data_IF_847690490777
#
_entry.id   IF_847690490777
#
_cell.length_a   1.000
_cell.length_b   1.000
_cell.length_c   1.000
_cell.angle_alpha   90.00
_cell.angle_beta   90.00
_cell.angle_gamma   90.00
#
_symmetry.space_group_name_H-M   'P 1'
#
loop_
_entity.id
_entity.type
_entity.pdbx_description
1 polymer ?
#
# COMPACT_ATOMS: atom_id res chain seq x y z
N UNK A 1 -16.41 2.32 9.04
CA UNK A 1 -16.67 2.67 7.11
C UNK A 1 -16.96 3.97 7.22
N UNK A 2 -16.07 4.50 6.50
CA UNK A 2 -16.57 6.06 5.52
C UNK A 2 -17.07 5.67 4.65
N UNK A 3 -17.87 6.88 4.03
CA UNK A 3 -18.59 6.82 3.02
C UNK A 3 -18.55 8.04 2.23
N UNK A 4 -18.55 8.32 0.75
CA UNK A 4 -18.51 9.55 0.46
C UNK A 4 -19.51 9.02 -0.41
N UNK A 5 -20.83 10.44 -0.96
CA UNK A 5 -21.54 10.39 -1.94
C UNK A 5 -21.92 11.98 -2.65
N UNK A 6 -21.16 11.98 -3.32
CA UNK A 6 -21.45 13.16 -4.45
C UNK A 6 -23.30 13.73 -4.50
N UNK A 7 -23.54 14.75 -4.32
CA UNK A 7 -24.93 15.14 -4.11
C UNK A 7 -25.68 14.88 -5.48
N UNK A 8 -24.83 15.68 -6.58
CA UNK A 8 -25.61 15.37 -7.94
C UNK A 8 -25.42 14.18 -8.81
N UNK A 9 -24.30 13.52 -9.16
CA UNK A 9 -24.02 12.54 -9.65
C UNK A 9 -24.61 11.41 -8.38
N UNK A 10 -24.33 11.24 -7.20
CA UNK A 10 -24.77 9.77 -6.55
C UNK A 10 -23.59 9.13 -6.68
N UNK A 11 -22.38 9.58 -7.14
CA UNK A 11 -20.64 9.10 -7.32
C UNK A 11 -20.82 8.37 -5.69
N UNK A 12 -20.37 7.52 -5.66
CA UNK A 12 -20.43 6.73 -4.06
C UNK A 12 -18.64 6.19 -4.24
N UNK A 13 -18.03 6.70 -3.32
CA UNK A 13 -16.78 5.75 -2.45
C UNK A 13 -16.74 5.99 -0.69
N UNK A 14 -16.13 4.71 -1.11
CA UNK A 14 -16.38 4.19 0.98
C UNK A 14 -14.83 3.22 0.95
N UNK A 15 -14.51 3.66 2.22
CA UNK A 15 -13.03 2.72 2.59
C UNK A 15 -13.41 2.03 4.18
N UNK A 16 -13.00 1.00 4.66
CA UNK A 16 -12.85 0.49 5.91
C UNK A 16 -11.61 0.98 6.48
N UNK A 17 -11.83 1.30 7.80
CA UNK A 17 -10.92 1.77 9.03
C UNK A 17 -11.03 0.39 9.92
N UNK A 18 -9.81 0.36 10.91
CA UNK A 18 -9.75 -0.45 11.88
C UNK A 18 -10.30 0.03 13.01
N UNK A 19 -10.89 1.62 13.28
CA UNK A 19 -11.30 2.51 14.55
C UNK A 19 -12.37 3.52 14.09
N UNK A 20 -13.35 4.14 14.78
CA UNK A 20 -14.31 5.54 14.41
C UNK A 20 -13.23 6.32 15.35
N UNK A 21 -12.43 6.92 14.88
CA UNK A 21 -11.61 8.07 15.27
C UNK A 21 -11.22 9.36 14.70
N UNK A 22 -10.55 10.60 14.98
CA UNK A 22 -10.31 11.82 14.50
C UNK A 22 -9.36 11.38 13.84
N UNK A 23 -8.18 10.36 13.54
CA UNK A 23 -7.28 9.86 12.73
C UNK A 23 -7.80 9.16 11.73
N UNK A 24 -8.64 8.25 11.65
CA UNK A 24 -9.71 7.59 10.49
C UNK A 24 -10.57 8.84 9.67
N UNK A 25 -10.86 9.29 10.60
CA UNK A 25 -11.79 10.33 9.79
C UNK A 25 -11.14 11.21 8.68
N UNK A 26 -10.18 11.98 8.99
CA UNK A 26 -8.74 12.84 8.51
C UNK A 26 -8.23 12.38 7.56
N UNK A 27 -7.85 10.99 7.45
CA UNK A 27 -7.24 9.80 6.64
C UNK A 27 -8.44 9.81 5.44
N UNK A 28 -9.96 9.13 5.72
CA UNK A 28 -10.72 9.15 5.04
C UNK A 28 -10.88 10.48 4.45
N UNK A 29 -10.87 11.52 4.25
CA UNK A 29 -11.14 12.52 3.70
C UNK A 29 -9.86 12.67 2.60
N UNK A 30 -8.73 12.44 3.29
CA UNK A 30 -7.68 12.55 2.12
C UNK A 30 -7.89 11.62 1.39
N UNK A 31 -8.23 10.77 1.26
CA UNK A 31 -7.99 9.79 0.57
C UNK A 31 -8.86 9.53 -0.38
N UNK A 32 -10.30 9.95 0.14
CA UNK A 32 -10.81 10.25 -0.99
C UNK A 32 -10.88 11.53 -1.80
N UNK A 33 -10.45 12.84 -1.12
CA UNK A 33 -10.18 14.09 -2.35
C UNK A 33 -9.10 13.34 -3.29
N UNK A 34 -7.98 12.33 -3.12
CA UNK A 34 -7.16 12.47 -3.64
C UNK A 34 -7.40 11.36 -5.02
N UNK A 35 -8.48 10.60 -4.45
CA UNK A 35 -8.93 9.46 -5.56
C UNK A 35 -9.95 10.05 -6.49
N UNK A 36 -10.41 11.06 -6.09
CA UNK A 36 -11.68 12.39 -6.83
C UNK A 36 -10.45 13.18 -7.72
N UNK A 37 -8.93 13.49 -7.11
CA UNK A 37 -8.31 14.59 -7.21
C UNK A 37 -8.49 16.05 -7.44
N UNK A 38 -9.36 16.01 -6.07
CA UNK A 38 -9.93 17.46 -5.97
C UNK A 38 -10.71 17.26 -4.35
N UNK A 39 -11.00 18.27 -4.40
CA UNK A 39 -12.28 18.49 -2.86
C UNK A 39 -13.33 19.51 -3.56
N UNK A 40 -14.42 19.20 -3.01
CA UNK A 40 -15.54 19.47 -2.99
C UNK A 40 -15.65 21.39 -2.31
N UNK A 41 -16.63 21.98 -2.75
CA UNK A 41 -16.96 23.27 -2.82
C UNK A 41 -17.61 22.87 -1.05
N UNK A 42 -18.51 22.34 -0.78
CA UNK A 42 -19.01 22.24 0.37
C UNK A 42 -19.35 20.40 0.72
N UNK A 43 -19.03 20.33 2.22
CA UNK A 43 -19.12 18.90 2.66
C UNK A 43 -20.45 18.96 3.21
N UNK A 44 -21.13 17.76 3.58
CA UNK A 44 -22.37 17.70 4.21
C UNK A 44 -22.01 16.46 5.45
N UNK A 45 -22.31 16.80 6.95
CA UNK A 45 -22.08 15.86 7.60
C UNK A 45 -23.05 15.88 8.44
N UNK A 46 -22.99 14.50 8.82
CA UNK A 46 -24.28 13.94 9.60
C UNK A 46 -23.62 13.99 11.05
N UNK A 47 -24.75 14.27 12.13
CA UNK A 47 -24.25 14.54 13.36
C UNK A 47 -23.36 13.36 14.70
N UNK A 48 -22.04 13.38 13.67
CA UNK A 48 -21.07 12.17 14.71
C UNK A 48 -20.20 13.51 15.28
N UNK A 49 -19.90 12.53 16.78
CA UNK A 49 -19.17 13.28 17.61
C UNK A 49 -17.65 13.52 16.81
N UNK A 50 -17.22 12.90 15.77
CA UNK A 50 -16.05 12.92 15.25
C UNK A 50 -15.79 14.82 14.45
N UNK A 51 -17.18 15.56 14.25
CA UNK A 51 -16.82 16.70 13.67
C UNK A 51 -17.82 17.74 14.67
N UNK A 52 -18.69 17.21 15.87
CA UNK A 52 -19.07 17.86 16.41
C UNK A 52 -18.30 17.96 17.76
N UNK A 53 -17.55 18.96 18.15
CA UNK A 53 -17.20 19.24 19.95
C UNK A 53 -18.05 19.35 21.08
N UNK A 54 -19.57 20.36 20.36
CA UNK A 54 -20.10 20.73 21.43
C UNK A 54 -21.26 21.23 20.42
N UNK A 55 -22.46 20.42 21.37
CA UNK A 55 -23.76 21.35 20.78
C UNK A 55 -24.19 22.52 21.61
N UNK A 56 -24.12 23.35 21.43
CA UNK A 56 -24.55 24.99 21.58
C UNK A 56 -25.50 25.62 21.55
N UNK A 57 -26.49 24.29 21.85
CA UNK A 57 -28.20 25.05 22.08
C UNK A 57 -29.13 23.85 20.71
N UNK A 58 -30.33 24.38 20.26
CA UNK A 58 -31.03 23.66 19.27
C UNK A 58 -30.31 23.52 18.10
N UNK A 59 -29.96 24.74 17.65
CA UNK A 59 -29.78 24.87 16.23
C UNK A 59 -27.37 24.78 16.02
N UNK A 60 -27.14 25.36 16.89
CA UNK A 60 -25.79 25.97 16.87
C UNK A 60 -25.01 24.16 17.57
N UNK A 61 -23.57 24.16 16.69
CA UNK A 61 -23.10 22.92 16.98
C UNK A 61 -21.37 23.49 16.52
N UNK A 62 -20.55 23.72 17.66
CA UNK A 62 -19.16 23.60 17.71
C UNK A 62 -18.58 22.49 16.79
N UNK A 63 -17.47 23.30 15.71
CA UNK A 63 -17.12 21.98 14.94
C UNK A 63 -15.83 21.50 15.88
N UNK A 64 -15.40 20.44 15.64
CA UNK A 64 -13.62 20.19 16.14
C UNK A 64 -12.97 20.74 15.68
N UNK A 65 -11.90 20.50 16.10
CA UNK A 65 -10.46 21.68 15.81
C UNK A 65 -10.26 20.82 14.48
N UNK A 66 -10.10 19.22 14.28
CA UNK A 66 -9.71 18.76 13.21
C UNK A 66 -10.30 18.85 11.89
N UNK A 67 -11.55 19.14 12.38
CA UNK A 67 -12.77 19.49 10.93
C UNK A 67 -12.18 20.60 10.53
N UNK A 68 -12.27 21.87 11.25
CA UNK A 68 -11.25 23.21 11.04
C UNK A 68 -10.42 23.73 10.06
N UNK A 69 -9.58 22.39 10.61
CA UNK A 69 -7.78 22.30 10.14
C UNK A 69 -8.40 21.74 8.70
N UNK A 70 -8.79 20.44 8.67
CA UNK A 70 -9.19 19.84 7.24
C UNK A 70 -9.81 20.62 6.32
N UNK A 71 -11.02 21.42 6.85
CA UNK A 71 -11.63 22.11 5.98
C UNK A 71 -11.27 23.49 5.29
N UNK A 72 -9.94 23.89 6.24
CA UNK A 72 -8.80 25.22 6.08
C UNK A 72 -7.92 24.49 4.89
N UNK A 73 -7.08 23.35 4.99
CA UNK A 73 -6.40 22.97 3.99
C UNK A 73 -6.94 22.60 2.78
N UNK A 74 -8.36 22.22 2.75
CA UNK A 74 -8.99 21.53 1.41
C UNK A 74 -9.63 22.52 0.65
N UNK A 75 -9.59 24.34 1.49
CA UNK A 75 -10.37 25.02 1.40
C UNK A 75 -12.34 24.57 0.79
N UNK A 76 -12.86 23.48 1.87
CA UNK A 76 -14.20 23.47 1.45
C UNK A 76 -15.24 23.90 2.54
N UNK A 77 -15.95 24.53 2.54
CA UNK A 77 -17.09 24.75 3.08
C UNK A 77 -17.37 23.25 4.06
N UNK A 78 -18.28 23.69 5.21
CA UNK A 78 -18.69 22.27 5.74
C UNK A 78 -20.17 22.63 6.65
N UNK A 79 -21.30 21.90 6.46
CA UNK A 79 -22.31 21.92 6.64
C UNK A 79 -23.04 20.59 7.65
N UNK A 80 -23.41 20.93 8.89
CA UNK A 80 -24.04 19.38 9.30
C UNK A 80 -25.60 18.96 9.62
N UNK A 81 -25.93 18.04 8.96
CA UNK A 81 -27.68 17.84 8.66
C UNK A 81 -27.89 18.77 9.75
N UNK A 82 -29.49 18.97 9.43
CA UNK A 82 -30.41 19.87 10.54
C UNK A 82 -31.57 18.15 10.71
N UNK A 83 -31.70 18.43 12.30
CA UNK A 83 -32.21 17.14 13.09
C UNK A 83 -33.28 16.72 12.55
N UNK A 84 -34.16 17.68 11.27
CA UNK A 84 -35.66 17.36 10.54
C UNK A 84 -35.67 17.65 9.51
N UNK A 85 -34.02 17.38 8.72
CA UNK A 85 -34.18 17.03 7.44
C UNK A 85 -34.34 15.80 6.86
N UNK A 86 -35.06 14.94 7.01
CA UNK A 86 -35.20 13.43 6.14
C UNK A 86 -34.18 13.70 5.02
N UNK A 87 -34.61 13.86 4.14
CA UNK A 87 -34.08 14.30 2.84
C UNK A 87 -32.55 14.02 2.84
N UNK A 88 -32.32 15.04 3.58
CA UNK A 88 -30.47 15.12 3.58
C UNK A 88 -29.58 13.95 4.35
N UNK A 89 -30.63 13.39 5.52
CA UNK A 89 -30.20 12.21 6.05
C UNK A 89 -30.11 11.01 5.31
N UNK A 90 -31.51 11.03 4.83
CA UNK A 90 -31.82 9.76 3.83
C UNK A 90 -31.00 8.94 2.65
N UNK A 91 -30.18 10.54 2.13
CA UNK A 91 -29.14 10.11 0.59
C UNK A 91 -27.90 9.46 1.61
N UNK A 92 -27.49 9.80 2.80
CA UNK A 92 -25.97 9.21 3.27
C UNK A 92 -26.37 7.46 3.81
N UNK A 93 -27.48 7.50 4.78
CA UNK A 93 -27.64 6.35 5.18
C UNK A 93 -28.05 5.81 3.78
N UNK A 94 -28.98 5.73 3.23
CA UNK A 94 -28.87 5.20 2.07
C UNK A 94 -28.24 4.17 1.22
N UNK A 95 -26.95 5.64 0.80
CA UNK A 95 -26.25 5.18 0.69
C UNK A 95 -24.99 4.15 1.30
N UNK A 96 -24.94 4.30 2.06
CA UNK A 96 -24.04 3.13 3.09
C UNK A 96 -24.97 1.99 3.12
N UNK A 97 -26.23 1.93 3.60
CA UNK A 97 -26.99 0.69 3.46
C UNK A 97 -26.74 -0.17 1.84
N UNK A 98 -27.05 0.14 0.87
CA UNK A 98 -26.53 0.15 -0.41
C UNK A 98 -25.23 -0.86 -0.49
N UNK A 99 -24.34 0.12 -0.58
CA UNK A 99 -23.00 -0.07 -0.23
C UNK A 99 -22.78 -1.63 0.45
N UNK A 100 -23.12 -1.12 2.18
CA UNK A 100 -23.02 -2.57 2.54
C UNK A 100 -23.87 -3.74 2.31
N UNK A 101 -24.79 -3.75 1.80
CA UNK A 101 -26.13 -4.66 0.90
C UNK A 101 -24.93 -5.60 -0.16
N UNK A 102 -24.45 -4.27 -1.14
CA UNK A 102 -23.83 -5.34 -1.95
C UNK A 102 -22.48 -5.72 -2.09
N UNK A 103 -21.84 -4.65 -1.00
CA UNK A 103 -20.46 -5.37 -0.54
C UNK A 103 -20.68 -6.57 0.07
N UNK A 104 -20.84 -6.42 1.34
CA UNK A 104 -20.94 -7.71 2.24
C UNK A 104 -22.00 -8.62 2.65
N UNK A 105 -23.21 -8.70 1.49
CA UNK A 105 -23.91 -9.77 1.74
C UNK A 105 -23.48 -11.66 0.17
N UNK A 106 -22.32 -11.32 0.04
CA UNK A 106 -21.89 -11.88 -1.10
C UNK A 106 -20.40 -12.48 -0.53
N UNK A 107 -19.74 -11.60 0.50
CA UNK A 107 -18.27 -11.73 0.92
C UNK A 107 -18.56 -11.43 2.45
N UNK A 108 -17.67 -11.95 3.05
CA UNK A 108 -17.91 -11.03 4.58
C UNK A 108 -16.48 -11.35 5.30
N UNK A 109 -15.73 -12.27 4.49
CA UNK A 109 -14.56 -13.08 5.37
C UNK A 109 -13.51 -12.82 4.02
N UNK A 110 -11.87 -11.55 4.82
CA UNK A 110 -11.46 -11.64 4.13
C UNK A 110 -10.06 -11.51 4.77
N UNK A 111 -8.56 -11.86 4.33
CA UNK A 111 -7.72 -12.48 4.94
C UNK A 111 -7.13 -11.22 5.44
N UNK A 112 -6.99 -9.53 4.99
CA UNK A 112 -6.57 -8.60 5.18
C UNK A 112 -7.63 -7.49 5.18
N UNK A 113 -7.34 -6.25 6.08
CA UNK A 113 -8.37 -4.97 5.63
C UNK A 113 -8.33 -4.60 4.60
N UNK A 114 -6.75 -4.78 3.94
CA UNK A 114 -6.29 -3.90 2.45
C UNK A 114 -7.19 -4.63 1.34
N UNK A 115 -7.61 -6.23 1.57
CA UNK A 115 -8.19 -7.36 0.93
C UNK A 115 -9.87 -6.65 0.66
N UNK A 116 -10.25 -6.02 1.99
CA UNK A 116 -11.32 -5.91 2.25
C UNK A 116 -11.67 -5.04 2.00
N UNK A 117 -10.78 -3.53 1.41
CA UNK A 117 -10.77 -2.63 0.95
C UNK A 117 -10.78 -2.36 -0.20
N UNK A 118 -9.92 -3.02 -0.79
CA UNK A 118 -9.82 -3.26 -2.76
C UNK A 118 -11.28 -3.85 -3.11
N UNK A 119 -11.83 -4.92 -2.61
CA UNK A 119 -12.84 -4.97 -2.87
C UNK A 119 -14.30 -4.15 -2.62
N UNK A 120 -14.06 -3.41 -1.70
CA UNK A 120 -15.08 -2.73 -1.24
C UNK A 120 -15.05 -1.68 -2.29
N UNK A 121 -14.10 -1.48 -2.63
CA UNK A 121 -13.87 -0.02 -3.83
C UNK A 121 -13.81 -0.67 -5.31
N UNK A 122 -13.95 -1.82 -5.51
CA UNK A 122 -14.37 -2.57 -7.08
C UNK A 122 -16.02 -2.37 -6.76
N UNK A 123 -16.88 -2.93 -5.46
CA UNK A 123 -18.29 -2.86 -5.40
C UNK A 123 -18.60 -1.26 -5.90
N UNK A 124 -18.23 -0.59 -5.29
CA UNK A 124 -18.34 1.37 -5.31
C UNK A 124 -18.13 1.47 -6.67
N UNK A 125 -17.03 1.32 -7.72
CA UNK A 125 -16.74 1.39 -9.07
C UNK A 125 -18.04 0.61 -9.78
N UNK A 126 -18.23 -0.45 -9.43
CA UNK A 126 -19.48 -1.21 -10.59
C UNK A 126 -21.08 -0.48 -9.99
N UNK A 127 -21.39 -0.21 -8.82
CA UNK A 127 -22.36 0.81 -8.36
C UNK A 127 -22.37 2.17 -9.13
N UNK A 128 -20.85 2.70 -9.23
CA UNK A 128 -20.87 4.22 -10.05
C UNK A 128 -20.90 4.12 -11.70
N UNK A 129 -20.98 2.61 -11.83
CA UNK A 129 -20.83 2.01 -13.72
C UNK A 129 -22.46 2.02 -14.01
N UNK A 130 -23.56 1.78 -13.24
CA UNK A 130 -24.53 1.37 -13.40
C UNK A 130 -25.45 2.34 -13.32
N UNK A 131 -26.30 2.56 -14.48
CA UNK A 131 -27.57 3.36 -14.39
C UNK A 131 -28.66 3.19 -13.75
N UNK A 132 -29.01 4.48 -13.27
CA UNK A 132 -30.06 4.25 -12.25
C UNK A 132 -31.52 3.95 -13.21
N UNK A 133 -32.13 3.76 -12.79
CA UNK A 133 -33.55 3.09 -13.65
C UNK A 133 -34.31 4.80 -13.63
N UNK A 134 -34.18 5.86 -13.07
CA UNK A 134 -34.69 6.98 -13.47
C UNK A 134 -33.52 8.38 -13.84
N UNK A 135 -32.38 7.72 -14.68
CA UNK A 135 -31.24 8.63 -15.07
C UNK A 135 -30.48 8.28 -16.28
N UNK A 136 -30.66 8.79 -17.62
CA UNK A 136 -30.06 7.77 -18.73
C UNK A 136 -28.34 8.04 -18.46
N UNK A 137 -27.92 8.63 -17.54
CA UNK A 137 -26.79 8.87 -17.39
C UNK A 137 -26.07 7.98 -15.76
N UNK A 138 -25.04 7.21 -15.76
CA UNK A 138 -24.75 6.58 -14.72
C UNK A 138 -23.94 7.93 -13.87
N UNK A 139 -23.75 6.86 -12.41
CA UNK A 139 -22.97 8.26 -11.56
C UNK A 139 -21.38 8.41 -11.80
N UNK A 140 -21.22 7.34 -12.78
CA UNK A 140 -19.41 8.23 -13.31
C UNK A 140 -20.01 8.88 -14.15
N UNK A 141 -20.46 9.32 -15.35
CA UNK A 141 -20.73 10.00 -16.33
C UNK A 141 -20.92 10.95 -15.78
N UNK A 142 -22.36 10.99 -15.18
CA UNK A 142 -22.27 12.22 -14.05
C UNK A 142 -21.63 12.98 -13.38
N UNK A 143 -20.68 12.31 -12.50
CA UNK A 143 -19.30 12.65 -11.91
C UNK A 143 -18.54 13.70 -13.10
N UNK A 144 -18.48 13.57 -14.19
CA UNK A 144 -17.23 13.86 -15.27
C UNK A 144 -18.18 15.31 -14.48
N UNK A 145 -19.31 15.95 -14.81
CA UNK A 145 -19.66 17.62 -14.99
C UNK A 145 -19.45 18.13 -13.28
N UNK A 146 -19.36 17.08 -12.40
CA UNK A 146 -18.79 17.60 -11.22
C UNK A 146 -17.54 17.62 -10.86
N UNK A 147 -16.66 16.46 -11.69
CA UNK A 147 -15.57 17.00 -11.76
C UNK A 147 -14.82 17.85 -11.73
N UNK A 148 -15.34 18.92 -12.87
CA UNK A 148 -14.67 20.01 -13.76
C UNK A 148 -15.00 21.38 -12.73
N UNK A 149 -15.91 20.67 -11.48
CA UNK A 149 -16.09 22.24 -10.36
C UNK A 149 -15.43 21.90 -9.20
N UNK A 150 -14.68 20.72 -8.78
CA UNK A 150 -13.77 20.74 -8.01
C UNK A 150 -12.86 21.73 -7.30
N UNK A 151 -12.60 22.11 -6.53
CA UNK A 151 -11.33 22.75 -6.10
C UNK A 151 -9.81 21.88 -6.21
N UNK A 152 -8.89 22.68 -6.43
CA UNK A 152 -7.86 21.78 -7.09
C UNK A 152 -7.13 21.85 -5.27
N UNK A 153 -6.42 20.58 -4.84
CA UNK A 153 -5.89 19.98 -3.87
C UNK A 153 -4.11 20.21 -4.19
N UNK A 154 -3.76 20.39 -2.72
CA UNK A 154 -2.22 21.04 -2.97
C UNK A 154 -1.70 20.04 -2.33
N UNK A 155 -2.23 18.78 -2.52
CA UNK A 155 -1.98 17.63 -2.03
C UNK A 155 -2.49 16.26 -0.88
N UNK A 156 -1.85 15.72 -0.38
CA UNK A 156 -2.45 14.86 0.73
C UNK A 156 -2.48 15.60 2.34
N UNK A 157 -3.41 15.55 2.88
CA UNK A 157 -3.43 16.32 4.22
C UNK A 157 -2.68 15.02 5.33
N UNK A 158 -1.56 15.73 5.61
CA UNK A 158 -0.92 14.92 7.16
C UNK A 158 -1.47 14.53 7.96
N UNK A 159 -2.15 13.11 7.69
CA UNK A 159 -3.14 13.07 9.26
C UNK A 159 -2.58 12.02 10.51
N UNK A 160 -0.99 11.60 9.69
CA UNK A 160 -0.36 10.78 10.98
C UNK A 160 0.15 11.76 12.39
N UNK A 161 -0.40 11.21 13.65
CA UNK A 161 0.27 11.19 14.69
C UNK A 161 1.65 11.26 14.51
N UNK A 162 2.06 12.04 15.29
CA UNK A 162 4.04 11.97 15.02
C UNK A 162 4.00 11.69 16.33
N UNK A 163 4.94 10.97 16.72
CA UNK A 163 5.85 10.43 18.38
C UNK A 163 7.20 10.52 17.94
N UNK A 164 7.96 10.88 18.95
CA UNK A 164 9.29 10.71 19.06
C UNK A 164 9.38 9.83 19.76
N UNK A 165 10.07 8.61 20.04
CA UNK A 165 10.00 7.09 20.40
C UNK A 165 11.41 6.76 20.54
N UNK A 166 12.08 6.36 21.98
CA UNK A 166 13.42 6.03 22.32
C UNK A 166 13.03 4.49 21.96
N UNK A 167 14.17 3.92 21.17
CA UNK A 167 14.32 2.54 20.61
C UNK A 167 15.28 1.89 22.10
N UNK A 168 14.60 0.72 22.13
CA UNK A 168 14.76 -0.40 23.38
C UNK A 168 15.78 -0.95 23.31
N UNK A 169 16.45 -2.08 24.05
CA UNK A 169 17.29 -2.69 24.30
C UNK A 169 17.58 -3.58 23.23
N UNK A 170 16.07 -4.06 22.88
CA UNK A 170 15.50 -5.18 22.27
C UNK A 170 15.29 -4.83 20.42
N UNK A 171 15.70 -3.06 20.21
CA UNK A 171 15.29 -2.77 19.08
C UNK A 171 13.46 -2.59 19.07
N UNK A 172 13.15 -2.44 19.83
CA UNK A 172 11.97 -1.90 20.01
C UNK A 172 11.68 -0.64 20.37
N UNK A 173 10.56 0.02 19.20
CA UNK A 173 9.26 0.97 19.67
C UNK A 173 8.24 0.51 20.18
N UNK A 174 7.52 1.07 20.97
CA UNK A 174 6.56 0.98 21.62
C UNK A 174 5.05 2.08 21.65
N UNK A 175 4.38 1.88 20.48
CA UNK A 175 3.05 2.67 19.99
C UNK A 175 2.10 1.96 20.10
N UNK A 176 1.12 2.72 20.89
CA UNK A 176 0.02 2.18 21.56
C UNK A 176 -0.31 0.54 21.82
N UNK A 177 0.67 0.72 22.92
CA UNK A 177 1.01 -0.80 23.66
C UNK A 177 1.42 -2.49 22.91
N UNK A 178 1.87 -1.81 21.70
CA UNK A 178 2.40 -2.96 21.04
C UNK A 178 3.63 -2.32 20.26
N UNK A 179 4.79 -3.59 20.69
CA UNK A 179 6.31 -3.09 20.20
C UNK A 179 7.11 -3.86 18.88
N UNK A 180 7.14 -2.64 17.89
CA UNK A 180 7.53 -2.54 16.76
C UNK A 180 8.96 -3.03 16.52
N UNK A 181 9.61 -3.68 15.86
CA UNK A 181 11.16 -3.56 15.49
C UNK A 181 11.61 -3.11 14.82
N UNK A 182 13.04 -2.01 14.67
CA UNK A 182 13.47 -1.56 14.28
C UNK A 182 14.58 -1.87 13.58
N UNK A 183 15.66 -1.50 13.16
CA UNK A 183 16.95 -1.55 12.78
C UNK A 183 18.09 -1.74 13.91
N UNK A 184 18.69 -2.77 14.59
CA UNK A 184 19.49 -2.86 15.31
C UNK A 184 20.37 -1.70 15.86
N UNK A 185 21.03 -0.56 14.30
CA UNK A 185 21.94 -0.10 14.51
C UNK A 185 21.10 1.30 15.33
N UNK A 186 19.85 1.30 15.62
CA UNK A 186 19.38 2.53 16.27
C UNK A 186 19.25 1.98 17.35
N UNK A 187 19.15 0.91 17.99
CA UNK A 187 19.11 0.87 19.67
C UNK A 187 19.63 1.81 20.54
N UNK A 188 18.80 2.69 21.75
CA UNK A 188 19.02 3.74 22.32
C UNK A 188 18.62 4.87 21.64
N UNK A 189 18.25 4.79 20.72
CA UNK A 189 18.41 6.12 19.45
C UNK A 189 16.68 6.82 20.01
N UNK A 190 16.86 8.14 19.30
CA UNK A 190 15.28 8.30 19.31
C UNK A 190 14.77 8.32 17.92
N UNK A 191 13.49 8.18 17.84
CA UNK A 191 13.05 7.75 16.05
C UNK A 191 11.66 8.52 16.33
N UNK A 192 11.71 9.51 14.87
CA UNK A 192 10.67 10.02 14.73
C UNK A 192 9.38 9.15 14.14
N UNK A 193 8.20 8.87 14.36
CA UNK A 193 7.43 7.92 14.25
C UNK A 193 5.73 8.08 13.41
N UNK A 194 5.68 8.25 12.59
CA UNK A 194 4.59 8.67 12.05
C UNK A 194 3.23 7.11 12.34
N UNK A 195 2.00 7.70 12.78
CA UNK A 195 1.34 6.58 13.06
C UNK A 195 0.14 6.94 12.42
N UNK A 196 -0.24 6.23 11.15
CA UNK A 196 -1.77 5.82 10.72
C UNK A 196 -2.18 5.17 11.24
N UNK A 197 -3.81 5.39 11.05
CA UNK A 197 -5.01 4.08 11.31
C UNK A 197 -4.37 2.92 10.89
N UNK A 198 -3.19 2.58 10.07
CA UNK A 198 -3.39 0.94 9.99
C UNK A 198 -1.88 0.95 9.69
N UNK A 199 -1.19 1.99 9.45
CA UNK A 199 0.27 1.91 9.24
C UNK A 199 1.56 2.39 10.11
N UNK A 200 2.40 1.99 10.56
CA UNK A 200 3.29 3.12 11.03
C UNK A 200 4.76 2.99 10.91
N UNK A 201 5.09 4.55 10.38
CA UNK A 201 6.83 4.55 9.39
C UNK A 201 7.64 5.16 10.45
N UNK A 202 8.40 4.66 10.65
CA UNK A 202 9.64 5.40 11.32
C UNK A 202 10.67 6.03 10.68
N UNK A 203 11.20 7.17 10.92
CA UNK A 203 12.03 7.48 10.53
C UNK A 203 13.45 8.01 11.45
N UNK A 204 14.35 8.22 11.50
CA UNK A 204 15.89 8.39 12.12
C UNK A 204 15.92 9.72 10.62
N UNK A 205 15.92 10.99 11.86
CA UNK A 205 16.17 12.24 10.55
C UNK A 205 15.02 12.42 9.54
N UNK A 206 15.84 12.24 8.11
CA UNK A 206 14.69 12.27 7.00
C UNK A 206 14.58 10.70 6.72
N UNK A 207 15.83 9.73 6.89
CA UNK A 207 15.31 8.48 6.30
C UNK A 207 14.69 7.71 6.70
N UNK A 208 13.43 7.00 6.16
CA UNK A 208 12.84 6.46 6.38
C UNK A 208 13.08 4.94 7.03
N UNK A 209 13.34 4.69 8.00
CA UNK A 209 14.42 3.16 8.75
C UNK A 209 13.24 2.10 9.18
N UNK A 210 12.10 2.08 8.96
CA UNK A 210 10.60 0.66 9.21
C UNK A 210 9.74 1.32 8.78
N UNK A 211 9.10 0.47 8.31
CA UNK A 211 7.27 0.38 8.26
C UNK A 211 6.51 -0.75 8.17
N UNK A 212 6.18 -0.92 9.37
CA UNK A 212 4.64 -1.68 9.80
C UNK A 212 3.37 -1.58 9.46
N UNK A 213 2.58 -2.66 9.47
CA UNK A 213 1.08 -2.51 9.58
C UNK A 213 0.96 -2.52 10.84
N UNK A 214 0.02 -1.30 11.25
CA UNK A 214 -0.45 -1.46 12.63
C UNK A 214 -1.56 -2.84 13.35
N UNK A 215 -1.17 -2.95 14.19
CA UNK A 215 -1.39 -4.58 14.75
C UNK A 215 -2.89 -3.72 15.53
N UNK A 216 -4.35 -4.14 15.19
CA UNK A 216 -5.60 -4.01 16.07
C UNK A 216 -5.16 -4.53 17.55
N UNK A 217 -4.69 -5.94 18.17
CA UNK A 217 -4.58 -5.84 18.98
C UNK A 217 -3.35 -5.53 20.20
N UNK A 218 -3.54 -5.79 21.22
CA UNK A 218 -2.54 -4.93 22.61
C UNK A 218 -1.48 -6.00 22.63
N UNK A 219 -0.68 -5.35 23.11
CA UNK A 219 0.54 -6.45 23.93
C UNK A 219 1.24 -6.74 23.01
N UNK A 220 0.85 -6.77 21.87
CA UNK A 220 1.76 -7.45 20.81
C UNK A 220 2.80 -7.01 20.03
N UNK A 221 3.61 -8.05 19.91
CA UNK A 221 5.25 -7.76 18.84
C UNK A 221 4.96 -8.26 18.13
N UNK A 222 5.63 -7.02 16.88
CA UNK A 222 5.83 -7.19 15.69
C UNK A 222 7.01 -6.83 15.08
N UNK A 223 7.80 -8.17 14.83
CA UNK A 223 9.33 -8.59 14.29
C UNK A 223 9.31 -8.37 13.28
N UNK A 224 10.22 -7.93 12.44
CA UNK A 224 10.74 -8.06 11.34
C UNK A 224 12.10 -8.49 11.24
N UNK A 225 12.49 -9.57 10.52
CA UNK A 225 13.77 -10.39 10.99
C UNK A 225 15.03 -9.21 10.04
N UNK A 226 14.39 -8.74 9.02
CA UNK A 226 15.53 -7.82 8.38
C UNK A 226 16.06 -6.76 9.15
N UNK A 227 15.27 -6.62 10.08
CA UNK A 227 16.01 -5.45 11.52
C UNK A 227 16.93 -5.99 12.13
N UNK A 228 17.15 -7.32 12.30
CA UNK A 228 18.30 -8.08 13.28
C UNK A 228 19.14 -8.88 12.70
N UNK A 229 19.40 -8.56 11.08
CA UNK A 229 20.42 -9.55 10.38
C UNK A 229 21.68 -8.93 10.60
N UNK A 230 22.41 -7.88 11.34
CA UNK A 230 23.68 -7.91 12.04
C UNK A 230 24.07 -8.12 12.89
N UNK A 231 23.31 -8.11 13.76
CA UNK A 231 23.06 -8.90 15.22
C UNK A 231 23.13 -10.11 14.90
N UNK A 232 22.31 -10.90 13.77
CA UNK A 232 21.98 -12.22 13.65
C UNK A 232 23.37 -12.81 13.02
N UNK A 233 23.90 -12.29 12.13
CA UNK A 233 25.30 -12.46 11.37
C UNK A 233 26.13 -12.68 12.24
N UNK A 234 26.48 -11.90 13.58
CA UNK A 234 27.67 -12.05 14.31
C UNK A 234 27.24 -13.45 15.48
N UNK A 235 26.04 -13.53 15.28
CA UNK A 235 25.65 -14.81 16.08
C UNK A 235 24.48 -15.88 15.48
N UNK A 236 25.24 -16.58 14.44
CA UNK A 236 24.54 -17.43 13.54
C UNK A 236 23.23 -18.70 13.93
N UNK A 237 23.82 -19.53 14.89
CA UNK A 237 23.06 -20.24 15.86
C UNK A 237 21.75 -19.61 16.50
N UNK A 238 21.64 -18.11 17.16
CA UNK A 238 20.61 -17.75 17.53
C UNK A 238 19.30 -17.59 16.65
N UNK A 239 19.48 -17.89 15.14
CA UNK A 239 18.75 -17.63 14.11
C UNK A 239 17.06 -18.09 14.65
N UNK A 240 17.21 -19.66 14.58
CA UNK A 240 16.16 -20.60 14.46
C UNK A 240 15.39 -20.08 15.68
N UNK A 241 16.07 -20.04 17.33
CA UNK A 241 15.62 -20.09 17.88
C UNK A 241 14.85 -18.66 18.68
N UNK A 242 15.10 -17.54 17.41
CA UNK A 242 14.54 -16.10 17.62
C UNK A 242 12.97 -15.94 17.05
N UNK A 243 12.18 -15.13 18.23
CA UNK A 243 11.41 -14.68 17.81
C UNK A 243 11.18 -13.99 16.42
N UNK A 244 11.98 -13.76 15.50
CA UNK A 244 12.26 -13.16 14.22
C UNK A 244 11.24 -13.75 13.21
N UNK A 245 12.71 -14.86 13.66
CA UNK A 245 12.54 -16.40 12.28
C UNK A 245 10.96 -17.16 12.40
N UNK A 246 10.27 -17.21 13.89
CA UNK A 246 8.84 -17.78 13.72
C UNK A 246 7.60 -16.67 12.98
N UNK A 247 8.22 -15.61 13.03
CA UNK A 247 7.77 -14.62 11.94
C UNK A 247 7.28 -13.97 10.72
N UNK A 248 8.56 -14.94 10.35
CA UNK A 248 8.50 -14.87 8.91
C UNK A 248 7.47 -15.63 7.93
N UNK A 249 7.36 -14.95 6.51
CA UNK A 249 7.02 -15.52 5.23
C UNK A 249 7.26 -17.42 5.62
N UNK A 250 6.28 -17.98 5.46
CA UNK A 250 6.20 -19.65 5.16
C UNK A 250 7.62 -19.80 4.30
N UNK A 251 6.89 -19.33 3.31
CA UNK A 251 8.16 -19.73 1.95
C UNK A 251 9.43 -19.26 2.07
N UNK A 252 9.71 -18.12 2.86
CA UNK A 252 11.17 -18.30 3.65
C UNK A 252 11.74 -18.69 4.43
N UNK A 253 10.88 -19.42 5.33
CA UNK A 253 10.94 -20.55 6.27
C UNK A 253 11.23 -21.81 5.22
N UNK A 254 10.57 -22.06 4.26
CA UNK A 254 10.92 -23.54 3.52
C UNK A 254 11.64 -23.27 2.28
N UNK A 255 12.48 -22.51 2.29
CA UNK A 255 13.70 -22.06 1.76
C UNK A 255 14.66 -22.65 2.61
N UNK A 256 15.06 -21.89 4.02
CA UNK A 256 15.58 -22.49 5.09
C UNK A 256 15.24 -23.85 5.18
N UNK A 257 14.34 -24.79 5.57
CA UNK A 257 14.47 -25.96 5.68
C UNK A 257 14.93 -27.16 4.39
N UNK A 258 14.66 -26.40 3.51
CA UNK A 258 14.90 -27.37 2.24
C UNK A 258 16.26 -27.39 2.00
N UNK A 259 17.67 -25.83 2.26
CA UNK A 259 18.84 -25.70 1.18
C UNK A 259 19.58 -24.97 2.71
N UNK A 260 19.27 -24.34 3.78
CA UNK A 260 20.18 -23.95 4.61
C UNK A 260 19.88 -24.43 6.13
N UNK A 261 19.76 -25.65 6.26
CA UNK A 261 19.74 -26.01 7.52
C UNK A 261 21.72 -26.27 7.83
N UNK A 262 21.73 -25.65 8.97
CA UNK A 262 23.64 -25.29 9.36
C UNK A 262 24.32 -24.92 8.77
N UNK A 263 23.62 -24.03 7.58
CA UNK A 263 24.24 -22.58 7.24
C UNK A 263 23.65 -21.89 6.93
N UNK A 264 23.45 -21.31 8.29
CA UNK A 264 22.64 -19.94 8.97
C UNK A 264 23.26 -18.59 8.44
N UNK A 265 24.52 -18.60 8.15
CA UNK A 265 25.75 -17.50 7.91
C UNK A 265 24.74 -16.65 6.20
N UNK A 266 24.74 -18.27 5.21
CA UNK A 266 24.61 -18.34 4.08
C UNK A 266 22.89 -17.40 3.90
N UNK A 267 22.43 -18.28 4.78
CA UNK A 267 20.88 -17.62 4.88
C UNK A 267 20.54 -16.43 5.35
N UNK A 268 21.25 -15.99 6.42
CA UNK A 268 21.20 -14.39 6.66
C UNK A 268 21.64 -13.73 5.47
N UNK A 269 22.80 -13.75 4.80
CA UNK A 269 23.28 -13.51 3.37
C UNK A 269 21.80 -13.43 2.33
N UNK A 270 21.53 -14.94 2.06
CA UNK A 270 20.07 -14.60 1.38
C UNK A 270 18.95 -13.55 1.60
N UNK A 271 18.64 -13.18 2.90
CA UNK A 271 17.81 -12.76 3.42
C UNK A 271 18.06 -10.98 2.93
N UNK A 272 19.63 -10.51 2.78
CA UNK A 272 20.05 -9.22 2.77
C UNK A 272 19.69 -9.81 0.85
N UNK A 273 20.23 -10.20 0.34
CA UNK A 273 19.21 -10.60 -1.00
C UNK A 273 18.29 -10.20 -1.26
N UNK A 274 17.16 -10.98 -0.39
CA UNK A 274 15.63 -10.37 -0.32
C UNK A 274 15.06 -9.44 -0.53
N UNK A 275 15.72 -8.57 0.47
CA UNK A 275 15.97 -7.03 0.60
C UNK A 275 16.03 -6.05 -0.73
N UNK A 276 16.78 -6.70 -1.47
CA UNK A 276 17.49 -5.99 -2.25
C UNK A 276 16.56 -6.36 -3.67
N UNK A 277 16.51 -7.51 -3.87
CA UNK A 277 15.73 -7.78 -5.39
C UNK A 277 14.24 -8.47 -5.34
N UNK A 278 14.23 -8.75 -4.22
CA UNK A 278 12.91 -9.11 -3.94
C UNK A 278 12.48 -10.70 -3.87
N UNK A 279 11.16 -11.22 -2.82
CA UNK A 279 11.68 -12.86 -3.22
C UNK A 279 11.17 -13.24 -4.27
N UNK A 280 10.35 -12.95 -5.03
CA UNK A 280 10.07 -13.47 -6.80
C UNK A 280 11.00 -13.93 -7.13
N UNK A 281 11.87 -12.56 -7.55
CA UNK A 281 13.63 -13.12 -8.19
C UNK A 281 14.34 -14.40 -7.17
N UNK A 282 14.29 -14.29 -5.98
CA UNK A 282 15.21 -15.71 -5.57
C UNK A 282 14.45 -16.99 -5.72
N UNK A 283 13.38 -17.09 -5.38
CA UNK A 283 12.12 -18.75 -5.87
C UNK A 283 12.56 -18.53 -7.12
N UNK A 284 11.96 -17.78 -8.63
CA UNK A 284 12.38 -18.16 -9.41
C UNK A 284 14.16 -18.28 -9.85
N UNK A 285 15.47 -18.24 -9.31
CA UNK A 285 16.61 -18.20 -9.22
C UNK A 285 16.80 -19.61 -8.57
N UNK A 286 16.23 -20.36 -7.62
CA UNK A 286 16.05 -21.47 -7.07
C UNK A 286 15.29 -22.26 -7.46
N UNK A 287 13.99 -21.69 -8.55
CA UNK A 287 13.77 -22.78 -9.84
C UNK A 287 14.57 -23.56 -10.84
N UNK A 288 15.25 -22.32 -11.46
CA UNK A 288 16.02 -22.47 -11.86
C UNK A 288 17.35 -23.33 -11.92
N UNK A 289 17.88 -23.27 -11.04
CA UNK A 289 18.93 -24.31 -10.15
C UNK A 289 18.67 -25.58 -10.18
N UNK A 290 17.64 -25.79 -9.43
CA UNK A 290 16.80 -26.76 -9.63
C UNK A 290 16.32 -27.93 -10.99
N UNK A 291 16.29 -27.14 -11.44
CA UNK A 291 16.24 -27.96 -12.82
C UNK A 291 17.43 -28.11 -13.81
N UNK A 292 18.67 -27.24 -13.08
CA UNK A 292 20.17 -27.67 -13.74
C UNK A 292 20.64 -29.03 -12.90
N UNK A 293 20.41 -28.13 -11.30
CA UNK A 293 21.66 -29.32 -10.69
C UNK A 293 20.43 -29.25 -9.34
N UNK A 294 19.56 -30.15 -9.07
CA UNK A 294 18.53 -30.26 -8.40
C UNK A 294 18.88 -30.26 -6.41
N UNK A 295 20.31 -30.82 -6.18
CA UNK A 295 20.30 -31.37 -5.29
C UNK A 295 21.50 -30.31 -4.35
N UNK A 296 21.96 -29.07 -5.01
CA UNK A 296 23.23 -28.17 -5.11
C UNK A 296 22.49 -27.00 -5.13
N UNK A 297 21.54 -26.65 -4.24
CA UNK A 297 21.39 -25.15 -4.29
C UNK A 297 21.89 -24.10 -3.37
N UNK A 298 23.22 -23.59 -3.91
CA UNK A 298 24.00 -22.52 -2.90
C UNK A 298 23.84 -20.59 -2.59
N UNK A 299 23.91 -20.37 -2.06
CA UNK A 299 23.67 -18.88 -2.04
C UNK A 299 24.10 -18.31 -3.44
N UNK A 300 25.48 -18.73 -3.42
CA UNK A 300 26.63 -18.12 -4.39
C UNK A 300 25.58 -18.33 -6.38
N UNK A 301 25.30 -19.81 -6.08
CA UNK A 301 24.64 -19.77 -7.41
C UNK A 301 23.02 -18.99 -7.69
N UNK A 302 22.36 -18.95 -6.31
CA UNK A 302 21.62 -17.66 -6.04
C UNK A 302 21.65 -16.26 -6.33
N UNK A 303 22.62 -15.85 -5.97
CA UNK A 303 23.37 -14.63 -6.14
C UNK A 303 23.53 -14.46 -7.81
N UNK A 304 24.34 -15.40 -8.84
CA UNK A 304 24.74 -15.30 -10.03
C UNK A 304 23.46 -15.20 -10.97
N UNK A 305 22.36 -15.74 -10.63
CA UNK A 305 21.30 -15.64 -11.65
C UNK A 305 20.43 -14.83 -11.60
N UNK A 306 20.42 -13.93 -9.63
CA UNK A 306 19.61 -12.70 -9.50
C UNK A 306 20.32 -11.75 -10.39
N UNK A 307 21.64 -11.83 -10.54
CA UNK A 307 22.46 -10.50 -11.30
C UNK A 307 22.54 -10.60 -12.40
N UNK A 308 22.39 -11.87 -13.02
CA UNK A 308 22.46 -12.11 -14.49
C UNK A 308 20.64 -11.69 -14.80
N UNK A 309 19.64 -11.83 -14.40
CA UNK A 309 18.18 -11.36 -14.33
C UNK A 309 17.83 -10.06 -14.25
N UNK A 310 19.00 -9.23 -13.49
CA UNK A 310 19.04 -8.07 -13.69
C UNK A 310 19.53 -7.27 -14.57
N UNK A 311 20.65 -7.70 -15.06
CA UNK A 311 21.43 -7.55 -17.15
C UNK A 311 20.01 -8.03 -17.80
N UNK A 312 19.56 -9.00 -17.89
CA UNK A 312 18.46 -9.17 -18.72
C UNK A 312 16.81 -8.16 -18.97
N UNK A 313 16.65 -7.99 -17.52
CA UNK A 313 15.76 -7.29 -17.07
C UNK A 313 16.18 -5.35 -17.84
N UNK A 314 17.48 -5.22 -17.27
CA UNK A 314 17.62 -3.82 -17.80
C UNK A 314 17.77 -3.99 -19.26
N UNK A 315 18.50 -4.59 -20.00
CA UNK A 315 18.82 -5.15 -21.68
C UNK A 315 17.29 -5.00 -21.95
N UNK A 316 16.00 -5.80 -22.06
CA UNK A 316 14.66 -5.22 -22.00
C UNK A 316 14.16 -4.10 -22.10
N UNK A 317 14.48 -3.78 -20.70
CA UNK A 317 14.12 -2.31 -20.42
C UNK A 317 14.43 -1.02 -21.05
N UNK A 318 15.75 -1.30 -21.89
CA UNK A 318 16.77 -0.15 -23.03
C UNK A 318 16.37 -0.57 -23.86
N UNK A 319 16.32 -2.28 -24.46
CA UNK A 319 16.37 -1.82 -26.01
C UNK A 319 14.88 -2.75 -26.75
N UNK A 320 14.24 -2.76 -25.61
CA UNK A 320 12.27 -2.73 -26.12
C UNK A 320 11.69 -1.47 -26.86
N UNK A 321 12.68 -0.60 -26.01
CA UNK A 321 12.26 1.19 -26.68
C UNK A 321 12.76 1.39 -27.88
N UNK A 322 14.18 0.76 -28.23
CA UNK A 322 14.78 1.01 -29.82
C UNK A 322 14.30 0.36 -30.71
N UNK A 323 12.94 -0.03 -31.04
CA UNK A 323 12.84 -0.82 -32.11
C UNK A 323 13.20 -0.63 -33.81
N UNK A 324 13.88 0.78 -33.92
CA UNK A 324 14.51 1.44 -34.87
C UNK A 324 15.94 0.32 -35.03
N UNK A 325 16.58 0.16 -34.37
CA UNK A 325 18.22 -0.12 -33.97
C UNK A 325 18.05 -1.67 -34.33
N UNK A 326 17.36 -2.05 -33.49
CA UNK A 326 17.16 -4.25 -33.77
C UNK A 326 16.43 -4.15 -35.21
N UNK A 327 15.45 -3.28 -35.80
CA UNK A 327 14.62 -3.25 -37.33
C UNK A 327 16.51 -3.12 -38.30
N UNK A 328 16.50 -2.04 -37.70
CA UNK A 328 18.06 -1.44 -38.56
C UNK A 328 19.17 -3.00 -38.44
N UNK A 329 19.48 -3.65 -37.79
CA UNK A 329 20.36 -4.17 -37.31
C UNK A 329 20.15 -5.81 -38.47
N UNK A 330 18.45 -5.76 -38.17
CA UNK A 330 18.42 -7.18 -38.56
C UNK A 330 18.05 -6.89 -40.50
N UNK A 331 17.76 -6.06 -40.90
CA UNK A 331 17.92 -5.07 -42.20
C UNK A 331 19.05 -5.40 -43.21
N UNK A 332 20.17 -4.78 -42.10
CA UNK A 332 21.67 -5.03 -42.31
C UNK A 332 22.38 -6.39 -42.19
N UNK A 333 21.95 -7.22 -41.22
CA UNK A 333 22.41 -8.42 -41.23
C UNK A 333 21.58 -9.47 -42.98
N UNK A 334 20.00 -9.06 -42.75
CA UNK A 334 19.51 -9.73 -44.10
C UNK A 334 19.90 -9.33 -45.60
N UNK A 335 20.82 -7.81 -45.31
CA UNK A 335 21.23 -7.30 -47.11
C UNK A 335 22.49 -7.53 -47.14
N UNK A 336 23.25 -8.19 -46.02
CA UNK A 336 24.73 -9.02 -45.81
C UNK A 336 24.49 -10.48 -46.50
N UNK A 337 23.65 -11.31 -45.82
CA UNK A 337 22.86 -12.15 -46.19
C UNK A 337 22.86 -12.27 -47.97
N UNK A 338 22.25 -11.56 -48.84
CA UNK A 338 21.64 -11.35 -49.96
C UNK A 338 22.72 -11.10 -50.80
N UNK A 339 24.00 -10.08 -50.35
CA UNK A 339 25.12 -10.12 -50.76
C UNK A 339 25.83 -11.37 -51.08
N UNK A 340 26.32 -11.96 -49.81
CA UNK A 340 27.02 -13.58 -49.90
C UNK A 340 25.95 -14.64 -50.75
N UNK A 341 24.58 -14.62 -51.03
CA UNK A 341 23.84 -15.51 -52.11
C UNK A 341 24.31 -14.98 -53.21
N UNK A 342 24.31 -13.81 -53.92
CA UNK A 342 24.71 -13.29 -55.09
C UNK A 342 25.88 -13.63 -55.87
N UNK A 343 26.82 -13.79 -54.72
CA UNK A 343 28.48 -14.35 -54.69
C UNK A 343 28.35 -15.78 -55.08
N UNK A 344 27.94 -16.67 -55.17
CA UNK A 344 27.76 -17.70 -55.07
C UNK A 344 27.34 -18.46 -56.25
N UNK A 345 26.74 -17.14 -57.18
CA UNK A 345 25.98 -18.07 -58.38
C UNK A 345 26.25 -17.26 -59.55
N UNK A 346 28.40 -16.36 -59.05
CA UNK A 346 28.87 -16.15 -59.90
C UNK A 346 29.78 -16.65 -60.43
N UNK A 347 30.08 -17.89 -59.94
CA UNK A 347 31.35 -18.24 -60.75
C UNK A 347 30.65 -20.09 -60.83
N UNK A 348 30.37 -20.14 -62.13
CA UNK A 348 29.81 -21.62 -62.72
C UNK A 348 30.46 -20.90 -64.00
#
# INVERSE_FOLDING_TARGET
MAVFTAAYSNFRWAKLFPKQNTQCFLESHSDFFEYVNGSFAEVVYDNIRLVIKKFVGRNEKEPTEALLKLSLYYRFNFRFCNVRSGNEKGHVERSMEVIRRKAFSKKDRFNSLDEANQYLLETCQSLNERHSYDKEKSPKELFQDEKAKLLPTIGKYESARLELLRVDKYSMVVVDTCHYSVPDRFVNKILKCKIYSNDIIVYFEEEKVAHHKKNPGAFQWIIKLEHYLNTLYRKPNALINSCAFKQIDGNIQNIYNSFFIGKEKDFIELLNLIGEVGIGSVERSIEVIRKITPTSVTLDKIKFICQRNDEEDYYKKYFENDSSIVNNSINLLNNYAELLSERKDGIS
#
